data_IF_812972500634
#
_entry.id   IF_812972500634
#
_cell.length_a   1.000
_cell.length_b   1.000
_cell.length_c   1.000
_cell.angle_alpha   90.00
_cell.angle_beta   90.00
_cell.angle_gamma   90.00
#
_symmetry.space_group_name_H-M   'P 1'
#
loop_
_entity.id
_entity.type
_entity.pdbx_description
1 polymer ?
#
# COMPACT_ATOMS: atom_id res chain seq x y z
N UNK A 1 5.41 -18.77 8.38
CA UNK A 1 5.60 -19.23 6.93
C UNK A 1 7.25 -19.18 6.68
N UNK A 2 7.71 -17.75 7.17
CA UNK A 2 9.96 -18.04 6.96
C UNK A 2 10.62 -18.75 7.55
N UNK A 3 9.59 -18.72 9.08
CA UNK A 3 10.65 -19.83 9.95
C UNK A 3 10.80 -21.23 9.60
N UNK A 4 10.21 -21.89 8.27
CA UNK A 4 9.76 -22.74 7.71
C UNK A 4 10.02 -23.28 6.50
N UNK A 5 10.47 -22.19 5.80
CA UNK A 5 10.87 -21.98 4.60
C UNK A 5 11.96 -21.38 4.45
N UNK A 6 13.21 -21.59 3.51
CA UNK A 6 14.37 -21.05 2.94
C UNK A 6 14.89 -20.14 2.04
N UNK A 7 13.91 -20.71 0.89
CA UNK A 7 14.16 -19.59 -0.56
C UNK A 7 12.56 -19.06 -0.72
N UNK A 8 11.52 -19.14 -0.18
CA UNK A 8 10.22 -18.74 -0.43
C UNK A 8 10.25 -17.03 -0.25
N UNK A 9 9.73 -16.49 -1.28
CA UNK A 9 9.50 -14.99 -1.12
C UNK A 9 8.28 -14.64 -1.18
N UNK A 10 7.97 -13.66 0.22
CA UNK A 10 6.71 -13.35 0.36
C UNK A 10 6.15 -11.91 0.15
N UNK A 11 5.09 -11.45 -0.86
CA UNK A 11 4.69 -10.31 -1.40
C UNK A 11 3.63 -10.04 -0.21
N UNK A 12 4.14 -8.90 0.30
CA UNK A 12 2.59 -8.44 0.97
C UNK A 12 1.68 -7.24 0.80
N UNK A 13 0.66 -7.53 0.39
CA UNK A 13 0.29 -6.00 -0.23
C UNK A 13 -0.17 -5.06 0.95
N UNK A 14 0.25 -4.08 1.36
CA UNK A 14 -0.03 -2.86 1.82
C UNK A 14 -0.48 -1.63 1.54
N UNK A 15 -1.78 -0.79 2.08
CA UNK A 15 -2.19 0.41 1.59
C UNK A 15 -1.26 1.87 2.13
N UNK A 16 -0.86 2.77 0.57
CA UNK A 16 -0.81 4.40 1.12
C UNK A 16 -1.29 4.63 1.14
N UNK A 17 -2.46 4.74 1.60
CA UNK A 17 -3.40 5.76 2.08
C UNK A 17 -4.32 5.50 3.11
N UNK A 18 -3.77 4.46 4.10
CA UNK A 18 -4.64 4.08 5.50
C UNK A 18 -3.22 4.58 6.68
N UNK A 19 -2.13 3.67 6.64
CA UNK A 19 -1.10 3.81 7.58
C UNK A 19 0.07 4.26 6.97
N UNK A 20 0.34 5.64 8.24
CA UNK A 20 1.25 6.16 8.26
C UNK A 20 2.73 5.94 7.67
N UNK A 21 3.41 6.44 7.07
CA UNK A 21 4.75 5.97 6.19
C UNK A 21 5.98 5.45 7.24
N UNK A 22 6.09 6.21 8.43
CA UNK A 22 7.18 5.38 9.34
C UNK A 22 6.70 4.12 9.85
N UNK A 23 5.22 3.65 10.28
CA UNK A 23 4.96 2.60 10.47
C UNK A 23 4.95 1.56 9.58
N UNK A 24 4.58 1.63 8.42
CA UNK A 24 5.06 0.58 7.51
C UNK A 24 6.61 0.56 7.17
N UNK A 25 7.36 1.70 7.70
CA UNK A 25 8.81 1.52 6.81
C UNK A 25 9.53 0.40 8.00
N UNK A 26 9.19 0.96 9.07
CA UNK A 26 9.37 -0.41 10.35
C UNK A 26 8.80 -1.47 10.51
N UNK A 27 7.73 -1.94 10.24
CA UNK A 27 7.19 -3.56 9.96
C UNK A 27 7.61 -4.12 8.16
N UNK A 28 8.21 -3.45 7.32
CA UNK A 28 9.18 -3.76 6.53
C UNK A 28 10.78 -4.17 6.50
N UNK A 29 11.02 -3.15 6.74
CA UNK A 29 12.47 -3.51 7.73
C UNK A 29 12.17 -4.60 8.60
N UNK A 30 11.46 -4.92 9.53
CA UNK A 30 11.36 -5.99 10.59
C UNK A 30 11.32 -7.21 9.89
N UNK A 31 10.36 -7.61 8.96
CA UNK A 31 9.72 -8.41 8.26
C UNK A 31 11.29 -8.75 7.25
N UNK A 32 12.04 -7.64 6.73
CA UNK A 32 13.48 -8.03 5.94
C UNK A 32 14.51 -8.82 6.46
N UNK A 33 14.64 -8.15 8.11
CA UNK A 33 15.45 -9.05 8.76
C UNK A 33 14.76 -10.17 9.04
N UNK A 34 13.48 -10.61 9.54
CA UNK A 34 13.72 -11.71 10.16
C UNK A 34 13.15 -13.20 8.57
N UNK A 35 13.06 -12.19 7.31
CA UNK A 35 13.04 -13.13 6.24
C UNK A 35 14.19 -13.52 5.62
N UNK A 36 15.48 -12.77 6.19
CA UNK A 36 17.10 -12.75 5.37
C UNK A 36 16.32 -12.22 3.97
N UNK A 37 15.77 -11.05 3.57
CA UNK A 37 15.96 -10.38 2.54
C UNK A 37 15.08 -10.89 1.31
N UNK A 38 13.78 -11.73 1.99
CA UNK A 38 13.04 -12.33 1.44
C UNK A 38 11.26 -11.71 0.86
N UNK A 39 11.27 -10.57 1.72
CA UNK A 39 10.36 -9.78 1.35
C UNK A 39 9.66 -8.94 0.34
N UNK A 40 8.97 -8.87 -0.38
CA UNK A 40 8.20 -7.69 -1.15
C UNK A 40 7.25 -7.00 -0.88
N UNK A 41 6.56 -6.22 -1.24
CA UNK A 41 5.71 -4.90 -1.22
C UNK A 41 4.79 -4.41 -2.13
N UNK A 42 3.46 -5.55 -2.49
CA UNK A 42 2.57 -5.21 -3.31
C UNK A 42 1.89 -3.39 -3.13
N UNK A 43 2.10 -2.67 -3.82
CA UNK A 43 1.58 -1.16 -3.17
C UNK A 43 0.62 -0.85 -4.08
N UNK A 44 -0.84 -0.49 -2.67
CA UNK A 44 -1.92 -0.31 -3.35
C UNK A 44 -2.62 0.68 -2.87
N UNK A 45 -3.20 1.95 -4.21
CA UNK A 45 -3.64 2.98 -3.39
C UNK A 45 -5.45 2.58 -2.92
N UNK A 46 -5.77 1.57 -2.64
CA UNK A 46 -6.87 1.31 -1.73
C UNK A 46 -8.17 2.11 -2.55
N UNK A 47 -9.54 1.30 -2.84
CA UNK A 47 -10.42 2.12 -3.33
C UNK A 47 -12.07 2.09 -3.46
N UNK A 48 -11.68 0.66 -1.97
CA UNK A 48 -13.56 0.58 -1.80
C UNK A 48 -13.77 1.60 -0.46
N UNK A 49 -14.75 2.44 -1.12
CA UNK A 49 -15.50 3.25 0.01
C UNK A 49 -15.73 2.75 1.77
N UNK A 50 -15.91 1.39 1.36
CA UNK A 50 -16.15 0.86 2.97
C UNK A 50 -14.77 1.40 3.42
N UNK A 51 -13.47 0.87 3.24
CA UNK A 51 -12.11 0.83 3.89
C UNK A 51 -11.88 2.83 4.10
N UNK A 52 -12.17 3.67 3.55
CA UNK A 52 -12.30 4.59 3.31
C UNK A 52 -13.02 5.22 4.80
N UNK A 53 -14.04 4.67 4.93
CA UNK A 53 -15.25 5.03 5.87
C UNK A 53 -14.48 4.81 7.17
N UNK A 54 -14.47 3.46 7.02
CA UNK A 54 -13.66 2.84 8.26
C UNK A 54 -12.92 3.55 8.91
N UNK A 55 -11.64 4.83 8.10
CA UNK A 55 -11.15 5.96 8.98
C UNK A 55 -11.45 6.71 8.55
N UNK A 56 -12.73 7.15 8.86
CA UNK A 56 -13.44 8.57 9.07
C UNK A 56 -13.90 9.71 7.63
N UNK A 57 -12.85 8.73 6.50
CA UNK A 57 -13.10 9.47 5.05
C UNK A 57 -14.70 9.08 4.63
N UNK A 58 -15.44 9.86 4.09
CA UNK A 58 -16.87 9.47 3.54
C UNK A 58 -16.36 9.21 2.35
N UNK A 59 -15.71 9.48 1.34
CA UNK A 59 -15.45 9.10 -0.31
C UNK A 59 -13.88 8.98 -0.25
N UNK A 60 -13.40 7.85 -1.31
CA UNK A 60 -12.16 7.94 -1.36
C UNK A 60 -11.53 9.31 -2.10
N UNK A 61 -9.90 9.45 -1.95
CA UNK A 61 -9.69 10.30 -2.66
C UNK A 61 -9.84 10.58 -3.78
N UNK A 62 -9.42 11.31 -4.77
CA UNK A 62 -9.72 11.27 -6.25
C UNK A 62 -8.10 10.41 -6.83
N UNK A 63 -8.68 9.28 -7.78
CA UNK A 63 -7.82 8.32 -8.17
C UNK A 63 -6.46 8.74 -8.55
N UNK A 64 -6.25 9.67 -9.20
CA UNK A 64 -4.92 10.29 -9.65
C UNK A 64 -4.05 11.23 -7.91
N UNK A 65 -5.16 11.52 -7.38
CA UNK A 65 -4.22 11.82 -6.37
C UNK A 65 -3.81 10.95 -5.85
N UNK A 66 -4.78 10.15 -5.41
CA UNK A 66 -3.92 8.62 -4.63
C UNK A 66 -2.53 8.66 -5.44
N UNK A 67 -2.25 8.36 -6.15
CA UNK A 67 -1.22 8.07 -6.93
C UNK A 67 -0.21 9.01 -6.63
N UNK A 68 -0.67 10.67 -6.86
CA UNK A 68 0.67 11.68 -6.27
C UNK A 68 0.74 11.12 -4.88
N UNK A 69 -0.28 11.03 -3.79
CA UNK A 69 0.25 10.32 -2.61
C UNK A 69 1.11 9.84 -2.27
N UNK A 70 0.86 8.18 -3.13
CA UNK A 70 1.23 7.32 -2.90
C UNK A 70 2.89 7.47 -3.70
N UNK A 71 3.11 8.56 -4.49
CA UNK A 71 4.49 8.87 -4.94
C UNK A 71 5.47 10.04 -3.50
N UNK A 72 4.68 10.89 -3.23
CA UNK A 72 5.21 10.73 -2.05
C UNK A 72 5.53 10.62 -0.81
N UNK A 73 4.35 9.38 -0.48
CA UNK A 73 4.45 7.98 0.01
C UNK A 73 5.87 7.14 0.48
N UNK A 74 6.41 7.04 -1.29
CA UNK A 74 7.76 6.05 -1.42
C UNK A 74 8.53 7.16 -1.42
N UNK A 75 8.66 8.27 -1.83
CA UNK A 75 9.60 9.05 -1.35
C UNK A 75 9.90 8.93 0.29
N UNK A 76 9.45 8.91 1.06
CA UNK A 76 9.40 9.27 2.10
C UNK A 76 10.40 8.14 2.79
N UNK A 77 9.96 6.95 2.40
CA UNK A 77 9.88 5.39 2.90
C UNK A 77 11.50 5.04 2.27
N UNK A 78 11.73 5.73 1.30
CA UNK A 78 13.34 5.37 0.38
C UNK A 78 14.07 6.54 1.52
N UNK A 79 13.72 7.44 1.95
CA UNK A 79 14.62 8.61 2.69
C UNK A 79 15.03 7.81 4.09
N UNK A 80 14.00 7.06 4.93
CA UNK A 80 13.78 6.38 5.69
C UNK A 80 14.95 4.82 5.58
N UNK A 81 14.56 4.12 4.82
CA UNK A 81 15.60 2.53 4.05
C UNK A 81 16.94 3.35 3.27
N UNK A 82 16.68 3.89 2.98
CA UNK A 82 18.16 4.03 1.88
C UNK A 82 18.97 5.22 2.55
N UNK A 83 18.26 5.83 2.76
CA UNK A 83 19.25 7.48 3.42
C UNK A 83 19.37 7.95 5.42
N UNK A 84 18.75 6.95 5.83
CA UNK A 84 18.79 7.27 7.66
C UNK A 84 20.03 6.45 7.59
N UNK A 85 20.49 5.03 7.65
CA UNK A 85 21.41 4.92 8.00
C UNK A 85 22.82 4.36 7.20
N UNK A 86 24.06 4.71 6.95
CA UNK A 86 24.85 4.08 6.27
C UNK A 86 25.07 2.50 6.03
N UNK A 87 25.68 1.89 4.98
CA UNK A 87 25.91 0.38 5.01
C UNK A 87 26.49 -0.11 6.07
N UNK A 88 27.46 0.43 6.64
CA UNK A 88 28.78 0.49 7.67
C UNK A 88 28.27 0.88 8.94
N UNK A 89 26.89 1.61 9.56
CA UNK A 89 26.50 2.28 10.47
C UNK A 89 26.63 1.01 11.86
N UNK A 90 26.33 -0.40 11.47
CA UNK A 90 26.46 -1.17 12.73
C UNK A 90 28.10 -1.67 12.61
N UNK A 91 28.55 -1.20 13.69
CA UNK A 91 30.07 -1.64 13.76
C UNK A 91 29.95 -1.71 15.51
N UNK A 92 29.92 -3.20 16.00
CA UNK A 92 29.82 -3.94 17.30
C UNK A 92 31.00 -3.51 17.86
N UNK A 93 31.40 -2.65 18.88
CA UNK A 93 32.98 -2.74 19.72
C UNK A 93 32.76 -2.83 20.72
N UNK A 94 32.77 -4.21 21.72
CA UNK A 94 32.37 -4.16 22.80
C UNK A 94 33.85 -3.62 24.02
N UNK A 95 34.86 -3.59 23.50
CA UNK A 95 35.64 -2.41 24.11
C UNK A 95 35.34 -1.32 24.34
N UNK A 96 34.80 -0.76 23.72
CA UNK A 96 34.51 0.95 24.03
C UNK A 96 32.55 0.86 24.05
N UNK A 97 32.31 -0.13 24.46
CA UNK A 97 30.76 0.21 24.84
C UNK A 97 29.89 0.45 23.56
N UNK A 98 30.44 0.45 22.16
CA UNK A 98 29.08 0.97 21.20
C UNK A 98 28.97 -0.36 20.35
N UNK A 99 27.90 -0.15 19.36
CA UNK A 99 27.20 -1.20 18.74
C UNK A 99 26.57 -0.17 17.68
N UNK A 100 26.63 1.07 17.43
CA UNK A 100 26.66 1.38 16.14
C UNK A 100 27.40 3.00 16.13
N UNK A 101 27.64 3.46 15.29
CA UNK A 101 28.65 4.65 14.94
C UNK A 101 27.33 5.62 14.81
N UNK A 102 26.92 6.88 15.50
CA UNK A 102 26.18 7.52 15.83
C UNK A 102 26.68 8.78 14.51
N UNK A 103 27.51 8.55 13.83
CA UNK A 103 28.23 10.09 12.57
C UNK A 103 27.13 9.25 11.51
N UNK A 104 26.99 8.26 11.19
CA UNK A 104 26.28 7.33 10.02
C UNK A 104 25.21 7.31 10.42
N UNK A 105 24.43 7.67 11.66
CA UNK A 105 22.65 7.84 11.14
C UNK A 105 22.08 9.09 11.78
N UNK A 106 21.66 9.56 10.76
CA UNK A 106 21.17 10.76 10.34
C UNK A 106 19.59 10.84 10.55
N UNK A 107 19.36 11.77 10.92
CA UNK A 107 17.72 12.36 10.99
C UNK A 107 17.38 12.58 9.34
N UNK A 108 16.10 12.15 8.84
CA UNK A 108 15.41 12.02 7.66
C UNK A 108 14.42 13.47 8.01
N UNK A 109 14.67 14.59 7.57
CA UNK A 109 13.91 15.56 7.11
C UNK A 109 13.13 15.35 6.02
N UNK A 110 11.46 15.76 5.82
CA UNK A 110 10.53 15.59 5.12
C UNK A 110 9.17 16.53 5.16
N UNK A 111 9.34 17.59 3.99
CA UNK A 111 8.10 18.14 3.81
C UNK A 111 7.87 18.70 2.66
N UNK A 112 6.40 17.57 2.55
CA UNK A 112 5.83 17.29 0.95
C UNK A 112 4.24 17.87 1.31
N UNK A 113 3.44 17.66 0.60
CA UNK A 113 2.12 18.00 0.44
C UNK A 113 1.32 16.99 1.85
N UNK A 114 1.37 15.92 1.36
CA UNK A 114 0.28 15.11 2.17
C UNK A 114 1.19 14.20 3.56
N UNK A 115 2.75 14.43 3.43
CA UNK A 115 3.49 14.21 4.41
C UNK A 115 4.98 15.14 5.33
N UNK A 116 4.74 15.13 6.61
CA UNK A 116 5.48 16.40 7.68
C UNK A 116 6.17 14.98 8.10
N UNK A 117 7.50 15.11 8.38
CA UNK A 117 8.24 14.17 9.36
C UNK A 117 9.80 14.67 9.59
N UNK A 118 10.29 14.63 10.58
CA UNK A 118 11.73 14.68 11.16
C UNK A 118 12.29 13.71 11.90
N UNK A 119 12.67 12.85 11.35
CA UNK A 119 13.16 11.56 12.18
C UNK A 119 14.59 10.42 11.36
N UNK A 120 14.62 9.55 12.66
CA UNK A 120 15.90 8.51 11.95
C UNK A 120 15.20 7.41 11.55
N UNK A 121 15.09 6.65 10.93
CA UNK A 121 14.60 5.56 10.84
C UNK A 121 14.90 4.63 12.32
N UNK A 122 14.25 3.75 13.13
CA UNK A 122 14.28 2.91 13.77
C UNK A 122 14.91 1.66 13.78
N UNK A 123 14.88 1.24 12.71
CA UNK A 123 15.52 -0.40 12.48
C UNK A 123 16.84 -0.10 11.49
N UNK A 124 18.26 -0.33 12.21
CA UNK A 124 19.41 -0.76 11.53
C UNK A 124 18.94 -1.17 9.73
N UNK A 125 20.10 -1.23 8.80
CA UNK A 125 19.61 -1.67 7.22
C UNK A 125 19.52 -3.13 7.40
N UNK A 126 18.60 -3.43 6.62
CA UNK A 126 18.05 -4.75 6.29
C UNK A 126 18.77 -5.71 5.09
N UNK A 127 18.61 -6.92 4.79
CA UNK A 127 19.51 -7.48 3.83
C UNK A 127 18.94 -6.98 2.16
N UNK A 128 17.74 -6.37 2.03
CA UNK A 128 17.60 -5.38 0.87
C UNK A 128 17.26 -3.83 1.30
N UNK A 129 17.36 -3.76 2.46
CA UNK A 129 16.64 -2.18 2.65
C UNK A 129 15.52 -1.77 2.17
N UNK A 130 15.39 -1.60 1.10
CA UNK A 130 13.77 -1.69 0.52
C UNK A 130 13.16 -3.32 -0.12
N UNK A 131 12.39 -3.48 0.32
CA UNK A 131 11.86 -4.64 0.04
C UNK A 131 11.60 -4.72 -0.99
N UNK A 132 11.21 -5.50 -2.03
CA UNK A 132 10.98 -5.95 -3.50
C UNK A 132 9.31 -5.41 -3.75
N UNK A 133 9.87 -3.95 -5.09
CA UNK A 133 8.53 -3.52 -5.19
C UNK A 133 7.90 -3.84 -6.16
N UNK A 134 6.47 -4.90 -5.61
CA UNK A 134 5.28 -4.80 -6.74
C UNK A 134 4.59 -3.81 -6.94
N UNK A 135 3.73 -3.49 -7.79
CA UNK A 135 2.92 -2.85 -7.77
C UNK A 135 1.65 -3.46 -8.89
N UNK A 136 -0.09 -2.77 -9.06
CA UNK A 136 -0.81 -3.42 -9.58
C UNK A 136 -1.66 -3.09 -10.60
N UNK A 137 -1.43 -1.77 -10.62
CA UNK A 137 -2.57 -0.51 -11.40
C UNK A 137 -1.82 -0.08 -12.75
N UNK A 138 -2.36 -0.26 -13.74
CA UNK A 138 -2.30 -0.34 -15.26
C UNK A 138 -3.41 1.22 -16.22
N UNK A 139 -4.01 1.91 -15.07
CA UNK A 139 -4.50 3.15 -15.61
C UNK A 139 -3.46 4.06 -16.23
N UNK A 140 -3.44 5.69 -16.22
CA UNK A 140 -2.73 6.32 -16.95
C UNK A 140 -1.88 6.64 -15.54
N UNK A 141 -2.01 7.59 -14.47
CA UNK A 141 -1.44 7.34 -13.52
C UNK A 141 -0.86 6.07 -12.91
N UNK A 142 -1.10 4.96 -12.56
CA UNK A 142 -0.85 3.54 -12.10
C UNK A 142 0.16 3.31 -12.97
N UNK A 143 0.34 3.50 -14.34
CA UNK A 143 1.37 3.02 -15.49
C UNK A 143 2.58 3.90 -14.90
N UNK A 144 2.51 5.33 -15.05
CA UNK A 144 3.29 6.18 -14.51
C UNK A 144 4.02 5.98 -13.32
N UNK A 145 3.61 5.82 -11.87
CA UNK A 145 3.67 5.19 -11.21
C UNK A 145 4.59 4.22 -11.11
N UNK A 146 3.84 2.99 -12.10
CA UNK A 146 5.03 1.67 -12.10
C UNK A 146 6.02 1.92 -12.71
N UNK A 147 6.36 2.74 -13.49
CA UNK A 147 7.15 3.11 -14.24
C UNK A 147 7.93 3.37 -13.71
N UNK A 148 8.38 4.10 -12.38
CA UNK A 148 8.99 5.17 -11.62
C UNK A 148 9.23 4.26 -10.54
N UNK A 149 8.46 3.36 -9.84
CA UNK A 149 8.69 2.89 -8.21
C UNK A 149 8.40 1.16 -8.68
N UNK A 150 8.23 0.72 -9.66
CA UNK A 150 7.69 -1.16 -9.88
C UNK A 150 9.04 -1.76 -9.92
N UNK A 151 9.45 -2.64 -9.09
CA UNK A 151 10.26 -3.92 -9.92
C UNK A 151 9.53 -4.78 -10.51
N UNK A 152 8.75 -5.20 -9.61
CA UNK A 152 7.75 -6.12 -10.55
C UNK A 152 6.40 -5.79 -10.80
N UNK A 153 5.42 -5.98 -12.04
CA UNK A 153 3.59 -5.21 -11.72
C UNK A 153 2.98 -6.65 -12.35
N UNK A 154 1.94 -6.83 -11.38
CA UNK A 154 0.65 -7.42 -11.33
C UNK A 154 -0.20 -7.08 -13.00
N UNK A 155 -0.23 -7.96 -13.68
CA UNK A 155 -0.99 -7.49 -14.60
C UNK A 155 -1.77 -8.99 -15.14
N UNK A 156 -3.25 -8.38 -15.36
CA UNK A 156 -4.20 -9.08 -15.86
C UNK A 156 -4.61 -8.77 -17.24
N UNK A 157 -5.47 -9.46 -17.87
CA UNK A 157 -5.44 -9.27 -18.97
C UNK A 157 -6.26 -10.74 -19.69
N UNK A 158 -7.47 -10.67 -20.87
CA UNK A 158 -7.86 -11.71 -21.46
C UNK A 158 -7.44 -12.49 -22.42
N UNK A 159 -6.46 -11.94 -23.19
CA UNK A 159 -5.42 -12.55 -24.38
C UNK A 159 -4.00 -11.64 -24.01
N UNK A 160 -2.82 -12.56 -24.35
CA UNK A 160 -2.15 -11.69 -24.65
C UNK A 160 -1.85 -10.46 -25.65
N UNK A 161 -2.88 -10.22 -26.78
CA UNK A 161 -2.80 -9.25 -27.79
C UNK A 161 -3.21 -8.32 -27.09
N UNK A 162 -4.01 -8.17 -26.09
CA UNK A 162 -4.51 -7.34 -25.18
C UNK A 162 -3.42 -6.90 -24.83
N UNK A 163 -2.84 -7.43 -23.71
CA UNK A 163 -1.70 -6.90 -22.82
C UNK A 163 -0.75 -6.43 -23.05
N UNK A 164 -0.15 -7.20 -24.12
CA UNK A 164 1.51 -6.80 -24.72
C UNK A 164 1.38 -4.98 -24.99
N UNK A 165 0.47 -3.95 -25.57
CA UNK A 165 0.24 -3.11 -25.46
C UNK A 165 0.96 -2.16 -24.16
N UNK A 166 -0.03 -2.62 -23.40
CA UNK A 166 0.21 -1.89 -21.87
C UNK A 166 1.10 -2.50 -21.41
N UNK A 167 2.20 -3.49 -21.51
CA UNK A 167 3.44 -3.83 -20.50
C UNK A 167 4.18 -3.01 -22.08
N UNK A 168 4.11 -3.10 -23.06
CA UNK A 168 5.14 -1.94 -23.85
C UNK A 168 5.20 -0.28 -23.90
N UNK A 169 3.47 0.35 -23.37
CA UNK A 169 3.62 1.49 -22.72
C UNK A 169 4.31 1.87 -21.60
N UNK A 170 4.37 0.73 -20.78
CA UNK A 170 4.76 0.91 -19.19
C UNK A 170 6.30 0.79 -19.34
N UNK A 171 6.84 -0.52 -20.23
CA UNK A 171 8.22 -0.40 -20.69
C UNK A 171 8.98 1.19 -21.20
N UNK A 172 7.80 1.72 -22.16
CA UNK A 172 8.44 2.78 -22.74
C UNK A 172 8.56 4.22 -21.95
N UNK A 173 7.53 4.23 -20.61
CA UNK A 173 7.36 4.96 -20.04
C UNK A 173 8.70 5.13 -19.11
N UNK A 174 9.27 4.22 -18.53
CA UNK A 174 10.16 3.38 -17.95
C UNK A 174 11.83 4.18 -18.28
N UNK A 175 11.62 3.39 -19.90
CA UNK A 175 13.15 4.46 -20.50
C UNK A 175 12.98 5.81 -20.55
N UNK A 176 12.19 6.52 -20.50
CA UNK A 176 11.69 7.92 -21.01
C UNK A 176 12.06 8.84 -19.31
N UNK A 177 12.12 7.76 -18.35
CA UNK A 177 12.60 8.45 -17.09
C UNK A 177 13.89 7.69 -16.85
N UNK A 178 14.64 6.94 -17.55
CA UNK A 178 16.00 7.07 -17.54
C UNK A 178 16.28 5.20 -16.73
N UNK A 179 15.10 4.66 -16.89
CA UNK A 179 15.20 3.05 -16.28
C UNK A 179 15.55 1.97 -17.40
N UNK A 180 16.03 1.12 -16.97
CA UNK A 180 16.14 0.09 -18.04
C UNK A 180 14.78 -0.87 -18.17
N UNK A 181 14.35 -0.81 -19.08
CA UNK A 181 12.53 -1.30 -19.46
C UNK A 181 12.54 -2.83 -18.84
N UNK A 182 13.90 -3.57 -19.14
CA UNK A 182 14.17 -4.53 -18.98
C UNK A 182 13.87 -5.02 -17.34
N UNK A 183 14.42 -4.33 -16.35
CA UNK A 183 14.66 -3.74 -15.01
C UNK A 183 13.32 -3.81 -15.02
N UNK A 184 11.62 -3.64 -14.93
CA UNK A 184 10.30 -4.24 -14.79
C UNK A 184 10.14 -5.77 -15.37
N UNK A 185 9.80 -6.44 -14.47
CA UNK A 185 9.17 -7.70 -14.89
C UNK A 185 7.31 -7.59 -14.22
N UNK A 186 6.75 -8.41 -15.91
CA UNK A 186 5.44 -8.38 -15.27
C UNK A 186 4.86 -9.85 -15.46
N UNK A 187 4.28 -9.91 -14.28
CA UNK A 187 3.12 -10.87 -13.80
C UNK A 187 2.22 -11.10 -14.06
N UNK A 188 1.56 -12.11 -14.83
CA UNK A 188 -0.08 -12.58 -15.34
C UNK A 188 -0.30 -13.09 -14.65
N UNK A 189 -1.22 -12.58 -14.29
CA UNK A 189 -2.68 -13.50 -13.80
C UNK A 189 -2.81 -14.95 -14.57
N UNK A 190 -2.73 -15.97 -14.12
CA UNK A 190 -3.47 -17.02 -14.65
C UNK A 190 -3.78 -17.89 -13.88
N UNK A 191 -5.15 -18.71 -14.34
CA UNK A 191 -5.46 -20.24 -13.64
C UNK A 191 -5.63 -21.39 -14.02
N UNK A 192 -4.74 -21.86 -13.88
CA UNK A 192 -4.45 -23.75 -14.69
C UNK A 192 -5.22 -24.50 -13.54
N UNK A 193 -5.85 -25.47 -14.28
CA UNK A 193 -6.55 -26.46 -13.77
C UNK A 193 -6.01 -27.36 -14.86
N UNK A 194 -5.19 -28.77 -14.29
CA UNK A 194 -3.93 -29.58 -14.81
C UNK A 194 -4.31 -30.78 -14.64
N UNK A 195 -4.35 -31.43 -15.48
CA UNK A 195 -4.65 -33.13 -15.53
C UNK A 195 -3.60 -33.89 -15.86
N UNK A 196 -3.40 -34.98 -15.56
CA UNK A 196 -2.44 -36.05 -16.37
C UNK A 196 -2.27 -36.07 -17.96
N UNK A 197 -3.79 -36.04 -18.39
CA UNK A 197 -4.04 -35.91 -19.55
C UNK A 197 -4.89 -34.61 -19.73
N UNK A 198 -5.12 -34.34 -21.30
CA UNK A 198 -6.39 -33.42 -21.39
C UNK A 198 -7.90 -33.80 -20.54
N UNK A 199 -7.77 -35.02 -20.71
CA UNK A 199 -9.26 -35.58 -20.07
C UNK A 199 -9.54 -35.39 -19.25
N UNK A 200 -8.39 -36.36 -18.39
CA UNK A 200 -8.47 -35.34 -16.99
C UNK A 200 -8.55 -34.09 -16.29
N UNK A 201 -7.72 -33.63 -16.58
CA UNK A 201 -8.05 -32.28 -16.99
C UNK A 201 -9.67 -31.53 -16.51
N UNK A 202 -9.96 -31.71 -17.97
CA UNK A 202 -11.63 -31.52 -18.38
C UNK A 202 -12.40 -32.09 -17.66
N UNK A 203 -12.49 -33.25 -17.23
CA UNK A 203 -13.03 -33.87 -15.79
C UNK A 203 -13.16 -33.35 -14.68
N UNK A 204 -11.97 -32.65 -14.03
CA UNK A 204 -11.70 -32.32 -13.29
C UNK A 204 -12.38 -30.26 -13.22
N UNK A 205 -12.29 -30.09 -14.95
CA UNK A 205 -12.70 -28.77 -14.75
C UNK A 205 -14.60 -28.59 -14.42
N UNK A 206 -15.06 -30.02 -15.16
CA UNK A 206 -16.76 -29.96 -15.44
C UNK A 206 -17.47 -30.53 -13.59
N UNK A 207 -16.32 -30.83 -12.79
CA UNK A 207 -16.53 -31.67 -11.61
C UNK A 207 -16.37 -30.53 -10.80
N UNK A 208 -15.41 -29.10 -11.05
CA UNK A 208 -14.97 -27.77 -10.39
C UNK A 208 -16.27 -26.87 -10.58
N UNK A 209 -16.76 -26.83 -12.08
CA UNK A 209 -17.95 -25.96 -12.69
C UNK A 209 -19.36 -26.28 -12.18
N UNK A 210 -19.36 -27.76 -11.49
CA UNK A 210 -20.71 -28.00 -10.31
C UNK A 210 -21.09 -26.85 -8.97
N UNK A 211 -19.61 -26.65 -8.81
CA UNK A 211 -19.79 -25.93 -7.48
C UNK A 211 -19.50 -24.21 -7.34
N UNK A 212 -19.11 -23.67 -9.16
CA UNK A 212 -19.10 -22.65 -9.24
C UNK A 212 -20.52 -21.91 -8.92
N UNK A 213 -20.18 -20.82 -8.46
CA UNK A 213 -21.24 -19.71 -8.02
C UNK A 213 -21.25 -18.44 -8.82
N UNK A 214 -22.56 -18.52 -9.71
CA UNK A 214 -22.86 -17.91 -10.57
C UNK A 214 -22.86 -16.28 -9.88
N UNK A 215 -23.75 -16.46 -8.84
CA UNK A 215 -23.96 -14.73 -7.86
C UNK A 215 -22.79 -14.67 -7.41
N UNK A 216 -21.68 -15.37 -6.98
CA UNK A 216 -20.72 -15.11 -6.65
C UNK A 216 -19.65 -14.12 -6.95
N UNK A 217 -19.57 -14.84 -8.72
CA UNK A 217 -18.94 -14.36 -9.55
C UNK A 217 -19.54 -12.98 -10.15
N UNK A 218 -20.78 -12.70 -10.41
CA UNK A 218 -21.29 -11.61 -10.18
C UNK A 218 -21.29 -10.32 -9.02
N UNK A 219 -21.14 -10.98 -7.99
CA UNK A 219 -21.03 -9.95 -7.26
C UNK A 219 -19.27 -9.46 -7.03
N UNK A 220 -18.26 -10.29 -7.54
CA UNK A 220 -16.91 -9.79 -7.78
C UNK A 220 -16.85 -9.12 -8.74
N UNK A 221 -17.66 -8.93 -10.31
CA UNK A 221 -17.52 -8.60 -11.01
C UNK A 221 -17.87 -6.99 -10.74
N UNK A 222 -19.16 -6.81 -9.93
CA UNK A 222 -19.80 -5.60 -9.33
C UNK A 222 -19.07 -4.91 -8.85
N UNK A 223 -18.36 -5.69 -7.52
CA UNK A 223 -17.42 -5.21 -6.98
C UNK A 223 -16.15 -4.04 -7.88
N UNK A 224 -15.46 -5.04 -8.78
CA UNK A 224 -14.03 -4.44 -9.15
C UNK A 224 -14.54 -3.34 -10.58
N UNK A 225 -15.70 -3.20 -11.38
CA UNK A 225 -15.94 -2.33 -11.86
C UNK A 225 -17.20 -1.12 -11.80
N UNK A 226 -17.52 -1.35 -10.36
CA UNK A 226 -18.58 -0.51 -10.14
C UNK A 226 -19.78 -0.32 -10.73
N UNK A 227 -19.88 -1.87 -11.54
CA UNK A 227 -20.96 -1.82 -12.71
C UNK A 227 -22.02 -2.59 -11.53
N UNK A 228 -23.26 -2.34 -11.17
CA UNK A 228 -24.83 -2.99 -10.79
C UNK A 228 -25.16 -3.82 -11.57
N UNK A 229 -25.02 -4.96 -11.72
CA UNK A 229 -24.87 -6.25 -12.94
C UNK A 229 -26.68 -6.79 -12.23
N UNK A 230 -27.23 -6.62 -11.31
CA UNK A 230 -28.33 -6.94 -10.61
C UNK A 230 -29.45 -6.12 -11.69
N UNK A 231 -28.61 -4.52 -11.94
CA UNK A 231 -30.08 -4.15 -12.87
C UNK A 231 -29.59 -3.76 -14.19
N UNK A 232 -28.92 -4.94 -15.02
CA UNK A 232 -28.36 -5.55 -16.26
C UNK A 232 -29.40 -6.67 -16.65
N UNK A 233 -30.21 -6.69 -17.88
CA UNK A 233 -30.66 -8.03 -18.47
C UNK A 233 -29.60 -8.45 -19.10
N UNK A 234 -29.61 -10.25 -18.27
CA UNK A 234 -28.30 -11.20 -18.50
C UNK A 234 -27.46 -10.92 -20.15
N UNK A 235 -28.39 -10.84 -21.00
CA UNK A 235 -27.83 -11.00 -22.46
C UNK A 235 -27.78 -9.46 -23.09
N UNK A 236 -28.07 -8.44 -22.15
CA UNK A 236 -27.11 -7.19 -22.63
C UNK A 236 -25.67 -7.13 -22.62
N UNK A 237 -25.04 -6.43 -23.27
CA UNK A 237 -23.68 -6.01 -23.49
C UNK A 237 -23.44 -4.75 -22.32
N UNK A 238 -22.47 -5.36 -21.46
CA UNK A 238 -21.66 -4.41 -20.73
C UNK A 238 -20.91 -3.31 -21.43
N UNK A 239 -20.95 -2.41 -21.17
CA UNK A 239 -20.24 -0.81 -21.46
C UNK A 239 -19.86 0.02 -20.82
N UNK A 240 -18.83 0.50 -20.91
CA UNK A 240 -18.50 1.14 -19.85
C UNK A 240 -19.39 2.73 -19.44
N UNK A 241 -20.16 2.74 -20.05
CA UNK A 241 -21.60 3.09 -19.34
C UNK A 241 -22.28 3.07 -18.88
N UNK A 242 -22.18 1.66 -18.49
CA UNK A 242 -23.21 0.86 -17.39
C UNK A 242 -22.52 1.49 -15.83
N UNK A 243 -20.97 1.92 -15.95
CA UNK A 243 -20.22 1.94 -14.75
C UNK A 243 -20.22 3.35 -14.13
N UNK A 244 -21.91 3.47 -13.24
CA UNK A 244 -21.87 4.40 -12.78
C UNK A 244 -21.45 5.18 -11.54
N UNK A 245 -20.04 4.78 -11.15
CA UNK A 245 -19.47 4.81 -10.19
C UNK A 245 -18.42 6.05 -10.61
N UNK A 246 -18.10 7.02 -9.83
CA UNK A 246 -16.78 7.57 -10.16
C UNK A 246 -15.51 7.51 -9.71
N UNK A 247 -15.45 6.40 -8.83
CA UNK A 247 -14.04 6.46 -7.80
C UNK A 247 -13.33 4.78 -8.37
N UNK A 248 -13.92 4.20 -9.02
CA UNK A 248 -13.70 2.73 -9.81
C UNK A 248 -12.29 2.69 -10.37
N UNK A 249 -12.07 1.39 -9.88
CA UNK A 249 -10.69 0.39 -10.84
C UNK A 249 -11.01 0.90 -12.36
N UNK A 250 -10.53 2.29 -12.81
CA UNK A 250 -10.32 2.53 -14.09
C UNK A 250 -9.39 0.52 -14.86
N UNK A 251 -8.92 0.64 -14.95
CA UNK A 251 -7.51 -0.51 -15.40
C UNK A 251 -8.68 -1.78 -15.70
N UNK A 252 -9.62 -2.22 -14.78
CA UNK A 252 -10.41 -3.35 -14.69
C UNK A 252 -11.45 -3.25 -16.08
N UNK A 253 -12.16 -1.94 -15.72
CA UNK A 253 -12.67 -1.20 -16.68
C UNK A 253 -12.50 -1.61 -18.37
N UNK A 254 -11.04 -0.92 -18.53
CA UNK A 254 -10.92 -1.25 -19.81
C UNK A 254 -9.87 -2.68 -19.99
N UNK A 255 -10.03 -3.33 -19.08
CA UNK A 255 -9.54 -4.80 -19.46
C UNK A 255 -11.34 -5.46 -19.99
N UNK A 256 -11.99 -5.15 -19.30
CA UNK A 256 -13.19 -5.27 -19.74
C UNK A 256 -13.65 -4.80 -21.20
N UNK A 257 -14.08 -3.71 -21.36
CA UNK A 257 -14.04 -3.37 -22.84
C UNK A 257 -13.20 -3.43 -23.62
N UNK A 258 -12.13 -3.82 -23.44
CA UNK A 258 -11.12 -4.24 -24.57
C UNK A 258 -11.49 -5.81 -25.31
N UNK A 259 -12.48 -5.64 -26.63
CA UNK A 259 -12.64 -6.80 -27.24
C UNK A 259 -11.50 -7.14 -28.00
N UNK A 260 -11.46 -8.43 -28.49
CA UNK A 260 -10.23 -8.86 -29.48
C UNK A 260 -11.09 -10.17 -29.92
N UNK A 261 -10.70 -10.76 -31.51
CA UNK A 261 -11.18 -12.01 -31.51
C UNK A 261 -11.32 -12.95 -30.67
N UNK A 262 -10.39 -13.07 -29.88
CA UNK A 262 -10.43 -13.94 -28.78
C UNK A 262 -10.96 -13.73 -27.56
N UNK A 263 -11.83 -12.73 -27.24
CA UNK A 263 -12.58 -12.09 -26.27
C UNK A 263 -14.25 -12.02 -26.34
N UNK A 264 -14.50 -12.62 -25.88
CA UNK A 264 -16.30 -12.53 -26.17
C UNK A 264 -17.33 -11.13 -26.05
N UNK A 265 -17.85 -10.74 -26.33
CA UNK A 265 -18.80 -9.83 -25.50
C UNK A 265 -19.34 -10.26 -23.95
N UNK A 266 -19.01 -8.92 -23.37
CA UNK A 266 -19.75 -9.46 -21.95
C UNK A 266 -21.11 -9.36 -21.80
N UNK A 267 -21.59 -10.15 -21.25
CA UNK A 267 -22.91 -9.76 -20.76
C UNK A 267 -23.11 -10.54 -19.10
N UNK A 268 -23.73 -10.03 -18.62
CA UNK A 268 -23.82 -10.86 -17.30
C UNK A 268 -24.02 -12.32 -16.91
N UNK A 269 -23.87 -12.90 -18.01
CA UNK A 269 -24.21 -14.41 -18.45
C UNK A 269 -22.99 -14.44 -18.53
N UNK A 270 -21.82 -14.09 -19.53
CA UNK A 270 -20.57 -14.65 -19.55
C UNK A 270 -19.47 -14.45 -18.07
N UNK A 271 -20.25 -12.85 -17.52
CA UNK A 271 -19.32 -12.42 -16.39
C UNK A 271 -19.43 -13.19 -15.59
N UNK A 272 -20.76 -14.05 -15.09
CA UNK A 272 -20.84 -15.00 -14.06
C UNK A 272 -20.32 -16.36 -14.07
N UNK A 273 -20.25 -16.69 -15.43
CA UNK A 273 -19.25 -18.07 -15.62
C UNK A 273 -17.85 -17.74 -15.93
N UNK A 274 -17.87 -16.79 -16.49
CA UNK A 274 -16.06 -16.31 -16.36
C UNK A 274 -14.80 -16.20 -15.32
N UNK A 275 -15.94 -15.33 -14.35
CA UNK A 275 -15.74 -14.45 -12.77
C UNK A 275 -15.79 -15.93 -11.83
N UNK A 276 -16.62 -16.91 -11.87
CA UNK A 276 -16.88 -18.25 -10.60
C UNK A 276 -15.48 -18.50 -10.70
N UNK A 277 -14.70 -19.01 -11.63
CA UNK A 277 -13.78 -19.50 -12.25
C UNK A 277 -12.13 -18.71 -12.10
N UNK A 278 -12.15 -18.40 -13.02
CA UNK A 278 -10.96 -17.39 -13.52
C UNK A 278 -10.61 -16.16 -12.69
N UNK A 279 -11.80 -14.89 -12.12
CA UNK A 279 -11.90 -14.16 -12.22
C UNK A 279 -11.88 -12.88 -13.31
N UNK A 280 -10.89 -12.21 -13.10
CA UNK A 280 -10.14 -11.42 -14.43
C UNK A 280 -8.88 -11.87 -15.28
N UNK A 281 -8.59 -13.15 -14.58
CA UNK A 281 -7.57 -13.82 -15.42
C UNK A 281 -7.93 -14.82 -16.72
N UNK A 282 -7.02 -15.52 -17.61
CA UNK A 282 -7.07 -16.62 -18.23
C UNK A 282 -7.46 -17.45 -17.19
N UNK A 283 -8.00 -18.57 -17.83
CA UNK A 283 -8.50 -19.98 -17.59
C UNK A 283 -7.59 -20.93 -18.53
N UNK A 284 -6.36 -21.90 -18.30
CA UNK A 284 -6.25 -22.82 -19.14
C UNK A 284 -6.48 -24.40 -18.48
N UNK A 285 -7.38 -25.32 -18.95
CA UNK A 285 -7.66 -26.50 -18.93
C UNK A 285 -6.70 -27.46 -19.78
N UNK A 286 -6.18 -28.54 -18.99
CA UNK A 286 -5.48 -29.59 -20.06
C UNK A 286 -4.39 -30.38 -19.27
N UNK A 287 -3.56 -31.35 -19.88
CA UNK A 287 -2.12 -31.79 -19.16
C UNK A 287 -1.23 -30.78 -18.95
N UNK A 288 -0.48 -30.90 -18.01
CA UNK A 288 1.06 -29.75 -17.92
C UNK A 288 1.72 -29.48 -19.36
N UNK A 289 1.19 -30.73 -20.36
CA UNK A 289 2.25 -30.36 -21.85
C UNK A 289 1.39 -28.92 -22.24
N UNK A 290 0.15 -29.14 -22.22
CA UNK A 290 -0.64 -28.07 -22.86
C UNK A 290 -0.97 -26.61 -21.92
N UNK A 291 -0.56 -26.74 -20.72
CA UNK A 291 -0.63 -25.53 -19.91
C UNK A 291 0.73 -25.00 -20.20
N UNK A 292 1.53 -25.78 -20.09
CA UNK A 292 3.32 -25.23 -20.19
C UNK A 292 3.27 -24.33 -21.49
N UNK A 293 2.58 -25.19 -22.61
CA UNK A 293 2.52 -24.41 -24.06
C UNK A 293 1.72 -22.94 -23.78
N UNK A 294 0.72 -23.18 -23.91
CA UNK A 294 -0.31 -21.76 -23.17
C UNK A 294 0.73 -20.74 -22.08
N UNK A 295 1.43 -21.27 -21.22
CA UNK A 295 2.48 -20.20 -20.38
C UNK A 295 3.67 -19.71 -21.64
N UNK A 296 3.63 -20.16 -22.19
CA UNK A 296 4.76 -20.17 -23.20
C UNK A 296 4.49 -18.92 -24.26
N UNK A 297 3.09 -19.63 -24.72
CA UNK A 297 2.30 -18.45 -25.33
C UNK A 297 1.87 -17.03 -24.98
N UNK A 298 2.24 -17.08 -23.97
CA UNK A 298 1.69 -15.88 -22.77
C UNK A 298 3.19 -15.10 -22.74
N UNK A 299 4.31 -15.19 -22.64
CA UNK A 299 5.51 -15.04 -22.83
C UNK A 299 6.21 -14.19 -23.89
N UNK A 300 5.90 -15.56 -25.00
CA UNK A 300 5.81 -14.98 -26.47
C UNK A 300 5.32 -14.18 -27.01
N UNK A 301 3.90 -13.81 -26.87
CA UNK A 301 2.85 -13.03 -27.33
C UNK A 301 3.02 -11.65 -26.60
N UNK A 302 2.72 -11.84 -24.97
CA UNK A 302 2.38 -10.68 -24.24
C UNK A 302 3.48 -10.42 -23.51
N UNK A 303 4.70 -10.97 -24.05
CA UNK A 303 5.87 -9.84 -23.08
C UNK A 303 5.93 -10.12 -21.67
N UNK A 304 5.23 -11.08 -21.03
CA UNK A 304 5.20 -11.16 -19.20
C UNK A 304 6.52 -12.23 -19.05
N UNK A 305 6.95 -11.61 -18.14
CA UNK A 305 8.44 -11.95 -17.23
C UNK A 305 7.99 -13.63 -16.50
N UNK A 306 6.48 -13.33 -16.13
CA UNK A 306 6.18 -14.72 -15.06
C UNK A 306 4.84 -14.79 -14.78
N UNK A 307 4.02 -15.36 -13.79
CA UNK A 307 2.77 -15.70 -13.65
C UNK A 307 2.20 -15.48 -11.98
N UNK A 308 1.37 -14.91 -11.60
CA UNK A 308 0.83 -15.06 -10.52
C UNK A 308 -0.03 -16.03 -10.79
N UNK A 309 -0.44 -17.28 -9.99
CA UNK A 309 -1.34 -18.23 -10.11
C UNK A 309 -2.37 -18.07 -9.48
N UNK A 310 -3.29 -17.79 -9.94
CA UNK A 310 -5.20 -17.78 -9.10
C UNK A 310 -5.01 -19.82 -8.80
N UNK A 311 -5.86 -20.17 -7.67
CA UNK A 311 -6.32 -21.19 -8.02
C UNK A 311 -7.53 -21.26 -8.02
N UNK A 312 -8.01 -22.79 -7.69
CA UNK A 312 -9.50 -23.20 -8.14
C UNK A 312 -9.86 -23.67 -6.47
N UNK A 313 -9.21 -24.46 -6.31
CA UNK A 313 -9.29 -24.78 -4.79
C UNK A 313 -7.65 -25.17 -3.92
N UNK A 314 -7.97 -25.46 -3.07
CA UNK A 314 -6.69 -24.82 -2.23
C UNK A 314 -6.73 -26.05 -1.19
N UNK A 315 -5.81 -27.07 -0.82
CA UNK A 315 -4.04 -26.55 -1.51
C UNK A 315 -4.11 -26.97 -3.09
N UNK A 316 -5.10 -27.74 -3.51
CA UNK A 316 -5.09 -28.96 -4.65
C UNK A 316 -4.73 -27.84 -6.07
N UNK A 317 -4.96 -26.98 -5.98
CA UNK A 317 -4.48 -26.14 -7.39
C UNK A 317 -2.78 -26.05 -7.51
N UNK A 318 -2.54 -25.72 -6.41
CA UNK A 318 -0.81 -25.32 -6.04
C UNK A 318 -0.11 -26.93 -6.33
N UNK A 319 -0.92 -27.74 -5.53
CA UNK A 319 -0.21 -29.53 -5.80
C UNK A 319 -0.37 -29.49 -6.86
N UNK A 320 -1.01 -29.59 -7.43
CA UNK A 320 -1.06 -30.39 -9.15
C UNK A 320 -0.17 -29.23 -10.19
N UNK A 321 -0.07 -28.06 -10.17
CA UNK A 321 1.15 -27.23 -10.29
C UNK A 321 2.61 -27.57 -9.93
N UNK A 322 2.49 -28.36 -8.60
CA UNK A 322 4.03 -28.67 -8.25
C UNK A 322 4.37 -29.74 -8.76
N UNK A 323 3.30 -30.91 -8.91
CA UNK A 323 3.64 -32.14 -9.09
C UNK A 323 3.65 -32.49 -10.57
N UNK A 324 2.44 -31.70 -11.45
CA UNK A 324 2.82 -32.03 -12.71
C UNK A 324 3.13 -31.39 -13.58
N UNK A 325 2.73 -29.39 -13.68
CA UNK A 325 3.27 -28.77 -14.59
C UNK A 325 4.58 -27.98 -14.14
N UNK A 326 5.11 -28.44 -12.89
CA UNK A 326 6.74 -27.54 -12.83
C UNK A 326 7.46 -28.51 -13.16
N UNK A 327 7.35 -30.19 -13.55
CA UNK A 327 8.42 -30.75 -13.96
C UNK A 327 8.86 -30.65 -15.51
N UNK A 328 7.31 -30.08 -15.79
CA UNK A 328 7.08 -30.18 -17.45
C UNK A 328 8.23 -28.88 -17.66
N UNK A 329 7.80 -27.71 -16.85
CA UNK A 329 8.76 -26.66 -17.17
C UNK A 329 9.61 -26.47 -17.41
N UNK A 330 10.60 -27.55 -16.16
CA UNK A 330 11.72 -28.03 -16.30
C UNK A 330 12.58 -28.35 -17.39
N UNK A 331 11.19 -29.37 -17.66
CA UNK A 331 11.93 -30.16 -18.99
C UNK A 331 12.19 -29.41 -19.88
N UNK A 332 11.54 -28.67 -20.15
CA UNK A 332 11.72 -27.13 -21.63
C UNK A 332 12.59 -26.32 -21.58
N UNK A 333 13.07 -26.44 -19.82
CA UNK A 333 14.29 -25.51 -19.28
C UNK A 333 13.86 -24.27 -19.46
N UNK A 334 12.39 -23.64 -18.99
CA UNK A 334 12.18 -22.13 -18.98
C UNK A 334 11.53 -21.99 -17.21
N UNK A 335 11.88 -23.48 -15.98
CA UNK A 335 11.83 -23.00 -14.97
C UNK A 335 13.49 -23.64 -14.14
N UNK A 336 13.75 -23.00 -13.65
CA UNK A 336 15.03 -23.24 -12.61
C UNK A 336 14.97 -24.35 -11.90
N UNK A 337 15.87 -25.11 -12.03
CA UNK A 337 16.33 -25.87 -11.08
C UNK A 337 16.41 -25.86 -9.66
N UNK A 338 16.17 -26.60 -8.95
CA UNK A 338 15.82 -26.13 -7.12
C UNK A 338 17.59 -25.95 -7.06
N UNK A 339 18.14 -25.41 -6.35
CA UNK A 339 19.14 -24.74 -5.53
C UNK A 339 19.74 -25.94 -4.81
N UNK A 340 20.84 -25.91 -5.18
CA UNK A 340 21.85 -27.34 -4.55
C UNK A 340 21.96 -27.47 -2.58
N UNK A 341 22.11 -28.18 -2.19
CA UNK A 341 21.82 -28.33 -0.77
C UNK A 341 23.29 -27.68 -0.12
N UNK A 342 22.94 -26.96 0.42
CA UNK A 342 23.82 -25.92 1.35
C UNK A 342 24.31 -24.56 0.47
N UNK A 343 23.67 -24.13 -0.50
CA UNK A 343 23.80 -22.73 -1.40
C UNK A 343 23.02 -21.93 -0.43
N UNK A 344 23.59 -20.87 -0.87
CA UNK A 344 23.38 -19.20 -0.28
C UNK A 344 21.86 -19.48 -0.71
N UNK A 345 20.61 -18.74 0.56
CA UNK A 345 19.57 -18.23 -0.02
C UNK A 345 19.92 -16.40 -0.20
N UNK A 346 19.42 -16.57 -1.67
CA UNK A 346 19.53 -15.09 -2.41
C UNK A 346 18.01 -14.29 -1.73
N UNK A 347 18.70 -12.96 -1.91
CA UNK A 347 17.43 -11.99 -1.24
C UNK A 347 15.97 -12.37 -2.36
N UNK A 348 15.07 -11.42 -2.40
CA UNK A 348 14.38 -11.36 -3.55
C UNK A 348 14.65 -10.53 -4.72
N UNK A 349 15.08 -9.88 -4.08
CA UNK A 349 15.61 -8.75 -5.98
C UNK A 349 16.55 -9.59 -6.52
N UNK A 350 17.59 -10.02 -5.69
CA UNK A 350 19.32 -11.27 -6.36
C UNK A 350 18.29 -12.56 -7.36
N UNK A 351 16.96 -12.71 -6.54
CA UNK A 351 16.50 -14.34 -7.81
C UNK A 351 16.31 -13.66 -8.47
N UNK A 352 15.90 -12.17 -8.75
CA UNK A 352 15.59 -11.58 -9.94
C UNK A 352 16.18 -10.86 -11.15
N UNK A 353 17.29 -10.44 -10.34
CA UNK A 353 18.16 -9.83 -11.15
C UNK A 353 19.37 -10.47 -11.00
N UNK A 354 19.84 -11.13 -10.04
CA UNK A 354 21.10 -12.32 -10.29
C UNK A 354 21.31 -11.72 -8.58
N UNK A 355 22.48 -12.52 -8.53
CA UNK A 355 23.72 -12.79 -6.82
C UNK A 355 24.37 -11.22 -7.10
N UNK A 356 24.48 -10.70 -5.78
CA UNK A 356 25.01 -9.35 -5.58
C UNK A 356 23.63 -7.66 -6.13
N UNK A 357 22.74 -8.55 -6.40
CA UNK A 357 21.80 -7.29 -6.62
C UNK A 357 20.75 -7.22 -5.84
N UNK A 358 21.14 -7.01 -4.17
CA UNK A 358 20.19 -7.16 -3.11
C UNK A 358 19.63 -6.48 -2.57
N UNK A 359 19.63 -4.70 -3.20
CA UNK A 359 19.72 -3.33 -2.80
C UNK A 359 18.85 -2.85 -4.48
N UNK A 360 18.43 -2.02 -4.12
CA UNK A 360 17.82 -0.98 -5.20
C UNK A 360 18.87 -1.17 -6.70
N UNK A 361 18.27 -1.11 -7.90
CA UNK A 361 19.33 -0.78 -8.92
C UNK A 361 19.62 0.49 -8.79
N UNK A 362 20.40 1.01 -9.55
CA UNK A 362 21.20 2.52 -9.43
C UNK A 362 20.29 3.41 -10.23
N UNK A 363 19.49 2.51 -11.05
CA UNK A 363 18.71 3.02 -12.55
C UNK A 363 17.44 3.32 -11.30
N UNK A 364 17.08 2.82 -10.75
CA UNK A 364 15.61 3.36 -9.86
C UNK A 364 15.66 4.28 -8.90
N UNK A 365 14.53 4.89 -8.95
CA UNK A 365 14.55 6.23 -8.20
C UNK A 365 15.05 6.13 -6.93
N UNK A 366 14.49 5.05 -6.13
CA UNK A 366 15.06 5.23 -4.68
C UNK A 366 16.49 5.55 -4.60
N UNK A 367 17.36 4.59 -5.08
CA UNK A 367 18.74 4.73 -5.25
C UNK A 367 19.17 6.31 -5.08
N UNK A 368 18.76 7.19 -5.59
CA UNK A 368 19.07 8.95 -5.40
C UNK A 368 18.99 8.99 -3.60
N UNK A 369 18.03 7.97 -2.83
CA UNK A 369 18.42 8.20 -1.28
C UNK A 369 19.07 7.23 -0.77
N UNK A 370 19.99 6.91 -1.48
CA UNK A 370 20.90 5.93 -0.93
C UNK A 370 21.92 6.85 0.04
N UNK A 371 22.28 6.62 1.28
CA UNK A 371 23.28 7.30 2.18
C UNK A 371 24.47 8.12 1.46
N UNK A 372 25.12 7.28 0.79
CA UNK A 372 26.53 8.16 0.34
C UNK A 372 25.77 9.09 -0.57
N UNK A 373 24.51 9.45 -1.52
CA UNK A 373 24.39 10.07 -2.32
C UNK A 373 22.93 10.97 -2.27
N UNK A 374 22.70 10.70 -0.85
CA UNK A 374 20.96 11.29 -0.67
C UNK A 374 21.65 13.04 -0.39
N UNK A 375 20.85 13.62 -0.96
CA UNK A 375 20.41 14.92 -0.87
C UNK A 375 19.76 15.33 0.33
N UNK A 376 20.00 15.69 1.42
CA UNK A 376 18.89 15.91 2.67
C UNK A 376 18.17 17.16 2.56
N UNK A 377 16.96 16.99 2.88
CA UNK A 377 16.03 18.33 2.89
C UNK A 377 16.49 19.43 3.91
N UNK A 378 16.05 20.51 3.97
CA UNK A 378 16.36 21.06 4.98
C UNK A 378 15.88 20.31 6.25
N UNK A 379 16.09 20.84 7.50
CA UNK A 379 15.35 20.67 8.30
C UNK A 379 13.98 21.41 8.59
N UNK A 380 12.93 20.92 9.17
CA UNK A 380 11.90 21.57 9.12
C UNK A 380 11.78 22.51 10.15
N UNK A 381 11.61 23.92 9.42
CA UNK A 381 11.43 25.54 10.43
C UNK A 381 10.12 24.75 11.32
N UNK A 382 10.08 24.53 11.88
CA UNK A 382 9.12 24.79 13.24
C UNK A 382 8.40 25.79 12.80
N UNK A 383 7.84 26.72 12.40
CA UNK A 383 6.49 27.69 12.37
C UNK A 383 5.97 27.67 13.61
N UNK A 384 6.55 27.51 15.04
CA UNK A 384 5.39 27.58 15.68
C UNK A 384 4.44 28.72 15.74
N UNK A 385 3.36 28.17 15.45
CA UNK A 385 2.10 29.00 16.07
C UNK A 385 2.24 29.23 17.33
N UNK A 386 2.56 28.49 17.92
CA UNK A 386 2.71 28.71 19.83
C UNK A 386 3.56 29.92 20.21
N UNK A 387 4.74 30.76 19.45
CA UNK A 387 5.38 31.67 19.71
C UNK A 387 4.84 32.67 19.10
N UNK A 388 3.63 33.07 18.54
CA UNK A 388 3.09 34.45 18.54
C UNK A 388 2.88 35.10 19.94
N UNK A 389 3.33 36.16 20.28
CA UNK A 389 3.33 37.19 21.84
C UNK A 389 1.90 37.19 21.42
N UNK A 390 0.95 37.22 20.75
CA UNK A 390 -0.72 36.49 21.13
C UNK A 390 -0.78 35.19 21.80
N UNK A 391 -0.46 34.28 20.93
CA UNK A 391 0.00 32.55 21.79
C UNK A 391 0.31 32.70 23.50
N UNK A 392 1.71 33.29 23.54
CA UNK A 392 1.91 33.16 24.83
C UNK A 392 1.10 33.99 25.61
N UNK A 393 0.75 35.23 25.09
CA UNK A 393 -0.23 36.19 26.28
C UNK A 393 -1.79 35.05 26.46
N UNK A 394 -1.95 34.74 25.70
CA UNK A 394 -3.53 33.92 26.48
C UNK A 394 -2.88 32.61 27.25
N UNK A 395 -1.92 32.03 27.13
CA UNK A 395 -1.43 30.74 27.91
C UNK A 395 -1.11 31.44 29.20
N UNK A 396 -0.53 32.32 29.35
CA UNK A 396 -0.21 33.15 30.91
C UNK A 396 -1.64 33.54 31.20
N UNK A 397 -2.27 33.94 30.80
CA UNK A 397 -3.68 34.86 31.18
C UNK A 397 -4.25 33.23 31.30
N UNK A 398 -4.52 32.27 30.60
CA UNK A 398 -5.40 30.66 31.18
C UNK A 398 -4.71 30.42 32.37
N UNK A 399 -3.12 30.66 32.77
CA UNK A 399 -2.43 29.89 34.06
C UNK A 399 -2.74 30.72 35.12
N UNK A 400 -3.05 32.28 34.71
CA UNK A 400 -3.09 33.37 35.79
C UNK A 400 -5.01 32.81 36.09
N UNK A 401 -6.08 32.53 35.29
CA UNK A 401 -6.94 32.36 35.52
C UNK A 401 -7.39 30.44 36.22
N UNK A 402 -6.59 29.89 36.07
CA UNK A 402 -6.63 28.73 36.46
C UNK A 402 -6.08 28.57 38.02
N UNK A 403 -5.23 29.57 38.44
CA UNK A 403 -4.92 29.76 40.11
C UNK A 403 -6.23 30.54 40.77
N UNK A 404 -6.45 31.65 39.69
CA UNK A 404 -7.79 32.51 40.51
C UNK A 404 -9.01 31.67 40.39
N UNK A 405 -9.50 30.62 39.89
CA UNK A 405 -10.19 29.52 39.67
C UNK A 405 -10.41 28.47 40.69
N UNK A 406 -8.73 27.79 40.94
CA UNK A 406 -8.66 26.87 41.85
C UNK A 406 -8.88 28.12 43.60
N UNK A 407 -8.41 29.20 43.67
CA UNK A 407 -8.38 29.81 45.02
C UNK A 407 -9.68 30.11 45.28
N UNK A 408 -10.62 30.52 44.33
CA UNK A 408 -11.90 30.57 44.56
C UNK A 408 -12.40 29.28 45.15
N UNK A 409 -12.34 28.35 44.57
CA UNK A 409 -12.60 26.69 44.57
C UNK A 409 -12.51 26.67 46.15
N UNK A 410 -11.10 26.78 46.44
CA UNK A 410 -10.87 26.54 48.03
C UNK A 410 -11.40 27.60 48.77
N UNK A 411 -11.89 28.66 48.57
CA UNK A 411 -12.50 29.55 49.55
C UNK A 411 -13.82 29.25 49.17
N UNK A 412 -14.88 28.68 48.62
CA UNK A 412 -15.91 27.81 48.60
C UNK A 412 -15.83 26.46 49.55
N UNK A 413 -14.82 25.63 49.11
CA UNK A 413 -14.65 24.45 50.06
C UNK A 413 -14.03 24.61 51.03
N UNK A 414 -13.80 25.43 52.01
CA UNK A 414 -13.62 25.96 53.44
C UNK A 414 -14.98 26.47 54.27
N UNK A 415 -15.92 26.80 53.61
CA UNK A 415 -17.45 27.54 53.93
C UNK A 415 -18.15 26.79 54.27
N UNK A 416 -18.14 24.81 53.90
CA UNK A 416 -19.01 24.31 54.19
C UNK A 416 -18.80 23.56 55.74
N UNK A 417 -18.14 24.47 56.70
CA UNK A 417 -18.06 23.76 58.16
C UNK A 417 -18.98 24.91 59.09
N UNK A 418 -19.97 24.32 59.57
CA UNK A 418 -20.72 25.40 60.99
C UNK A 418 -21.32 26.47 60.97
N UNK A 419 -22.30 26.64 61.09
CA UNK A 419 -23.37 27.53 62.02
C UNK A 419 -23.92 28.48 61.95
N UNK A 420 -24.98 28.81 61.23
CA UNK A 420 -26.04 29.93 61.95
C UNK A 420 -25.98 31.22 62.02
N UNK A 421 -24.90 31.94 61.75
CA UNK A 421 -24.83 33.12 62.32
C UNK A 421 -24.58 34.27 60.42
N UNK A 422 -24.51 33.48 59.64
CA UNK A 422 -23.39 34.42 58.92
C UNK A 422 -24.33 34.32 57.34
N UNK A 423 -25.84 34.36 57.35
CA UNK A 423 -26.37 34.70 55.98
C UNK A 423 -26.49 35.74 55.14
N UNK A 424 -26.30 36.97 55.70
CA UNK A 424 -26.33 38.13 54.99
C UNK A 424 -25.05 38.69 54.67
N UNK A 425 -23.85 38.12 55.09
CA UNK A 425 -22.25 38.46 54.88
C UNK A 425 -22.25 37.60 53.34
N UNK A 426 -22.49 36.24 53.09
CA UNK A 426 -22.93 35.39 52.25
C UNK A 426 -23.58 35.23 51.19
N UNK A 427 -24.73 36.12 51.05
CA UNK A 427 -25.21 36.80 50.13
C UNK A 427 -24.42 38.24 49.07
N UNK A 428 -23.27 38.69 49.50
CA UNK A 428 -23.23 39.94 48.84
C UNK A 428 -21.53 39.52 48.35
N UNK A 429 -20.48 38.12 48.92
CA UNK A 429 -19.83 37.84 48.51
C UNK A 429 -19.62 36.49 47.55
N UNK A 430 -21.07 36.11 48.07
CA UNK A 430 -21.71 34.87 46.60
C UNK A 430 -22.13 35.71 45.26
N UNK A 431 -22.71 37.20 45.86
CA UNK A 431 -22.94 37.45 44.05
C UNK A 431 -21.43 37.93 43.68
N UNK A 432 -20.50 38.59 44.39
CA UNK A 432 -19.28 39.44 44.13
C UNK A 432 -18.50 37.98 43.58
N UNK A 433 -18.88 36.66 43.90
CA UNK A 433 -17.64 35.85 43.40
C UNK A 433 -18.31 34.85 41.83
N UNK A 434 -19.85 35.13 41.92
CA UNK A 434 -20.53 34.55 40.63
C UNK A 434 -20.20 35.50 39.75
N UNK A 435 -20.32 36.79 40.01
CA UNK A 435 -19.75 38.00 39.09
C UNK A 435 -18.50 37.90 38.13
N UNK A 436 -17.99 37.32 39.41
CA UNK A 436 -15.90 37.48 38.78
C UNK A 436 -16.05 35.62 38.33
N UNK A 437 -16.97 34.94 38.07
CA UNK A 437 -16.72 33.82 37.62
C UNK A 437 -17.34 33.63 36.19
N UNK A 438 -18.65 34.65 36.04
CA UNK A 438 -19.01 35.09 34.84
C UNK A 438 -17.91 35.72 34.49
N UNK A 439 -17.42 37.16 34.58
CA UNK A 439 -16.69 37.58 33.86
C UNK A 439 -15.41 36.97 33.52
N UNK A 440 -15.06 35.92 34.29
CA UNK A 440 -13.93 35.01 33.75
C UNK A 440 -14.01 33.76 32.89
N UNK A 441 -16.12 33.44 32.38
CA UNK A 441 -16.38 32.47 31.57
C UNK A 441 -16.86 33.31 30.55
N UNK A 442 -17.03 34.97 30.59
CA UNK A 442 -16.91 35.81 29.44
C UNK A 442 -16.19 36.06 28.68
N UNK A 443 -15.06 36.34 29.26
CA UNK A 443 -13.22 36.58 28.69
C UNK A 443 -12.85 35.04 27.92
N UNK A 444 -13.01 34.02 28.55
CA UNK A 444 -13.14 32.93 27.93
C UNK A 444 -13.72 32.54 26.77
N UNK A 445 -14.97 32.94 26.60
CA UNK A 445 -15.39 33.23 25.60
C UNK A 445 -15.19 34.21 24.36
N UNK A 446 -15.11 35.13 25.10
CA UNK A 446 -14.12 35.86 24.09
C UNK A 446 -12.52 35.17 23.35
N UNK A 447 -12.10 34.65 24.04
CA UNK A 447 -10.67 34.07 23.89
C UNK A 447 -11.05 32.96 23.12
N UNK A 448 -12.24 32.07 22.85
CA UNK A 448 -12.42 30.68 22.49
C UNK A 448 -12.64 31.54 20.58
N UNK A 449 -13.59 32.94 20.75
CA UNK A 449 -13.45 33.34 19.70
C UNK A 449 -12.54 33.90 19.07
N UNK A 450 -11.68 34.45 19.69
CA UNK A 450 -10.38 35.00 19.29
C UNK A 450 -9.19 33.82 18.54
N UNK A 451 -9.52 32.79 19.20
CA UNK A 451 -8.75 31.64 18.79
C UNK A 451 -9.38 30.86 17.37
N UNK A 452 -10.55 31.10 17.41
CA UNK A 452 -11.66 30.56 16.52
C UNK A 452 -11.14 31.02 14.95
N UNK A 453 -11.54 32.99 15.53
CA UNK A 453 -10.83 33.59 14.38
C UNK A 453 -9.72 33.42 13.88
N UNK A 454 -9.06 32.96 14.66
CA UNK A 454 -7.33 32.90 14.36
C UNK A 454 -6.85 32.12 13.26
N UNK A 455 -7.41 31.01 14.03
CA UNK A 455 -7.54 29.56 13.03
C UNK A 455 -8.33 30.02 11.64
N UNK A 456 -9.15 30.55 11.73
CA UNK A 456 -9.93 30.44 10.49
C UNK A 456 -9.11 31.53 9.32
N UNK A 457 -8.32 32.26 9.74
CA UNK A 457 -7.31 33.44 9.10
C UNK A 457 -6.37 32.84 9.05
N UNK A 458 -5.72 31.84 9.67
CA UNK A 458 -4.40 31.13 9.03
C UNK A 458 -4.70 29.98 8.35
N UNK A 459 -6.11 29.40 8.13
CA UNK A 459 -6.23 28.30 7.37
C UNK A 459 -5.63 26.83 7.76
N UNK A 460 -5.90 26.95 9.26
CA UNK A 460 -5.91 25.26 10.00
C UNK A 460 -6.34 24.32 9.64
#
# INVERSE_FOLDING_TARGET
>A
MAAVTKNLTFAITASTSFEPPFLLAKRFSTLDHFTRGRIGWNIVTSWKKAAFKAIGLDNPIDHDERYRQADEYLRVVYKLWEGSWAPDAIDPDPENDSYADPTKIREINHQGKYFSLSTRHIVDPSPQRTPFLFQAGTSAAGSDFAATHAEGIFVSAASPAVLKPKIANIRALAAKQGRDPRSLKFFATFTPIVGRTDEEAWQKYDELRKYASTIGGLVLFSGWTGIDVSKIPLDQELTAADSLEANKVRSILDNFTATSKEVPRWTPRIVAERAAMGGLGPVSVGSAATVAEELERWVREGDVDGFNLSYVTTPGTFEDVVDLLIPELRRRGVYPKLPAEGEESLTAREKVYGKGQSGLRDDHVGSKYRYEVYQEDPPIQKTSALQTPQVERILRRCETHSVELMSILEAISCEMGAGLGTCMWAAINGVAQEGKIKAISDDLEKEKNSLSFYIATVGL
#
